data_IF_114984115192
#
_entry.id   IF_114984115192
#
_cell.length_a   1.000
_cell.length_b   1.000
_cell.length_c   1.000
_cell.angle_alpha   90.00
_cell.angle_beta   90.00
_cell.angle_gamma   90.00
#
_symmetry.space_group_name_H-M   'P 1'
#
loop_
_entity.id
_entity.type
_entity.pdbx_description
1 polymer ?
#
# COMPACT_ATOMS: atom_id res chain seq x y z
N UNK A 1 2.42 -27.36 22.59
CA UNK A 1 2.31 -26.02 23.05
C UNK A 1 3.50 -26.05 24.05
N UNK A 2 4.38 -24.60 23.80
CA UNK A 2 5.15 -24.39 24.71
C UNK A 2 4.51 -23.33 25.75
N UNK A 3 4.84 -23.39 26.68
CA UNK A 3 4.09 -23.26 28.24
C UNK A 3 5.11 -22.06 27.98
N UNK A 4 4.19 -20.83 28.54
CA UNK A 4 4.85 -19.66 28.80
C UNK A 4 4.66 -18.55 28.04
N UNK A 5 4.13 -18.88 26.54
CA UNK A 5 4.16 -18.03 25.56
C UNK A 5 2.55 -17.46 25.02
N UNK A 6 2.81 -16.07 26.01
CA UNK A 6 1.50 -15.47 26.38
C UNK A 6 1.07 -14.54 24.56
N UNK A 7 0.09 -15.38 23.89
CA UNK A 7 0.00 -14.60 22.37
C UNK A 7 -0.65 -13.29 22.60
N UNK A 8 -0.43 -12.61 23.16
CA UNK A 8 -0.47 -11.30 23.05
C UNK A 8 -1.63 -11.12 21.69
N UNK A 9 -2.88 -10.98 21.70
CA UNK A 9 -3.79 -10.81 20.46
C UNK A 9 -3.84 -9.23 19.89
N UNK A 10 -3.50 -9.61 18.65
CA UNK A 10 -3.81 -8.54 17.61
C UNK A 10 -4.71 -7.14 18.08
N UNK A 11 -4.39 -6.09 18.07
CA UNK A 11 -5.65 -5.17 18.23
C UNK A 11 -6.28 -4.87 16.93
N UNK A 12 -7.49 -5.05 17.69
CA UNK A 12 -8.72 -5.54 16.20
C UNK A 12 -9.22 -4.01 15.82
N UNK A 13 -8.68 -4.00 14.56
CA UNK A 13 -8.49 -3.29 13.66
C UNK A 13 -9.61 -3.13 12.27
N UNK A 14 -10.25 -1.91 12.03
CA UNK A 14 -11.49 -2.16 11.69
C UNK A 14 -11.19 -1.48 9.79
N UNK A 15 -11.35 -1.72 8.74
CA UNK A 15 -10.86 -0.64 7.60
C UNK A 15 -12.31 0.60 7.47
N UNK A 16 -11.83 1.52 6.51
CA UNK A 16 -12.63 2.66 6.84
C UNK A 16 -12.45 3.16 5.81
N UNK A 17 -13.72 3.62 5.37
CA UNK A 17 -13.70 4.54 4.09
C UNK A 17 -12.51 5.24 3.70
N UNK A 18 -12.21 5.92 2.79
CA UNK A 18 -11.14 7.11 2.17
C UNK A 18 -12.18 8.13 1.66
N UNK A 19 -12.82 9.15 2.45
CA UNK A 19 -13.71 10.17 2.25
C UNK A 19 -13.35 11.36 1.90
N UNK A 20 -12.27 12.14 2.80
CA UNK A 20 -11.73 13.17 2.71
C UNK A 20 -11.06 13.30 1.66
N UNK A 21 -11.86 14.66 1.09
CA UNK A 21 -10.77 15.16 -0.31
C UNK A 21 -9.09 15.13 -0.10
N UNK A 22 -8.91 15.70 0.97
CA UNK A 22 -7.40 16.02 1.46
C UNK A 22 -6.84 14.59 1.25
N UNK A 23 -7.42 13.49 2.18
CA UNK A 23 -6.37 12.35 2.21
C UNK A 23 -6.60 11.53 0.61
N UNK A 24 -7.45 11.81 -0.31
CA UNK A 24 -7.75 11.11 -1.32
C UNK A 24 -6.82 12.05 -2.33
N UNK A 25 -6.56 13.24 -2.51
CA UNK A 25 -5.33 14.15 -2.74
C UNK A 25 -3.92 13.51 -2.89
N UNK A 26 -4.20 13.20 -1.35
CA UNK A 26 -2.55 12.64 -0.44
C UNK A 26 -1.87 11.35 -1.36
N UNK A 27 -3.09 10.41 -1.41
CA UNK A 27 -3.02 8.91 -2.11
C UNK A 27 -2.95 9.50 -3.64
N UNK A 28 -3.43 10.77 -4.17
CA UNK A 28 -3.08 11.01 -5.98
C UNK A 28 -1.69 11.15 -5.80
N UNK A 29 -1.15 12.00 -4.25
CA UNK A 29 0.27 12.41 -4.77
C UNK A 29 1.15 11.50 -4.70
N UNK A 30 1.21 10.53 -4.01
CA UNK A 30 1.85 9.31 -3.29
C UNK A 30 2.05 8.03 -4.81
N UNK A 31 0.85 8.25 -5.53
CA UNK A 31 0.57 7.23 -6.86
C UNK A 31 1.66 8.07 -8.01
N UNK A 32 1.38 9.58 -8.02
CA UNK A 32 2.06 10.47 -9.01
C UNK A 32 3.77 10.19 -8.68
N UNK A 33 4.34 10.25 -7.38
CA UNK A 33 5.63 10.19 -6.90
C UNK A 33 6.23 9.01 -7.42
N UNK A 34 5.09 7.75 -6.63
CA UNK A 34 6.03 6.32 -7.21
C UNK A 34 5.96 6.21 -8.93
N UNK A 35 4.72 6.54 -9.49
CA UNK A 35 4.96 6.50 -10.85
C UNK A 35 6.46 7.30 -11.30
N UNK A 36 6.47 8.36 -11.36
CA UNK A 36 7.89 8.57 -11.46
C UNK A 36 8.81 8.28 -11.00
N UNK A 37 9.35 7.55 -10.29
CA UNK A 37 10.55 6.71 -9.14
C UNK A 37 10.39 5.67 -10.30
N UNK A 38 9.34 4.84 -10.82
CA UNK A 38 9.16 3.50 -11.55
C UNK A 38 9.70 3.84 -13.30
N UNK A 39 8.96 4.86 -13.49
CA UNK A 39 9.01 5.26 -15.22
C UNK A 39 11.01 5.41 -15.33
N UNK A 40 11.34 6.48 -13.93
CA UNK A 40 13.11 6.11 -13.89
C UNK A 40 13.43 5.02 -14.06
N UNK A 41 12.96 4.30 -13.32
CA UNK A 41 13.63 2.85 -13.50
C UNK A 41 13.25 1.73 -15.21
N UNK A 42 12.62 2.68 -16.04
CA UNK A 42 12.08 1.60 -17.32
C UNK A 42 11.25 0.97 -16.44
N UNK A 43 9.93 1.06 -15.93
CA UNK A 43 8.75 0.33 -15.43
C UNK A 43 7.73 1.10 -15.41
N UNK A 44 6.66 0.76 -15.65
CA UNK A 44 4.99 0.84 -16.17
C UNK A 44 4.73 0.94 -14.73
N UNK A 45 4.03 1.79 -14.20
CA UNK A 45 2.50 1.29 -13.38
C UNK A 45 1.30 1.34 -13.86
N UNK A 46 0.30 1.01 -13.16
CA UNK A 46 -0.86 0.53 -13.38
C UNK A 46 -1.75 0.83 -12.19
N UNK A 47 -3.21 1.37 -12.46
CA UNK A 47 -4.37 1.26 -11.52
C UNK A 47 -5.42 0.61 -12.03
N UNK A 48 -5.88 -0.68 -11.14
CA UNK A 48 -6.97 -1.54 -11.64
C UNK A 48 -6.65 -2.17 -13.38
N UNK A 49 -5.12 -2.40 -13.53
CA UNK A 49 -5.56 -3.04 -14.45
C UNK A 49 -4.59 -1.83 -16.04
N UNK A 50 -4.97 -0.56 -15.63
CA UNK A 50 -5.22 0.07 -16.30
C UNK A 50 -3.84 1.27 -16.61
N UNK A 51 -3.75 1.26 -17.62
CA UNK A 51 -2.36 2.06 -17.40
C UNK A 51 -2.15 3.73 -16.19
N UNK A 52 -1.43 4.28 -15.38
CA UNK A 52 -1.82 5.09 -15.08
C UNK A 52 -1.53 6.82 -16.11
N UNK A 53 -1.01 6.89 -17.12
CA UNK A 53 -0.42 7.48 -17.79
C UNK A 53 -1.16 7.82 -18.96
N UNK A 54 -2.45 6.70 -19.53
CA UNK A 54 -3.29 6.91 -19.97
C UNK A 54 -4.45 6.97 -19.76
N UNK A 55 -4.61 6.99 -18.29
CA UNK A 55 -6.11 7.40 -17.34
C UNK A 55 -6.39 9.10 -17.72
N UNK A 56 -7.41 9.51 -17.65
CA UNK A 56 -8.03 10.60 -17.61
C UNK A 56 -7.80 11.24 -16.03
N UNK A 57 -7.60 12.33 -15.25
CA UNK A 57 -7.46 12.78 -14.03
C UNK A 57 -9.02 12.21 -13.33
N UNK A 58 -10.06 12.87 -14.10
CA UNK A 58 -10.93 12.61 -13.25
C UNK A 58 -11.79 11.12 -12.94
N UNK A 59 -11.35 10.72 -14.28
CA UNK A 59 -12.14 8.96 -14.40
C UNK A 59 -10.91 8.45 -13.50
N UNK A 60 -9.74 8.76 -13.42
CA UNK A 60 -8.93 7.94 -12.30
C UNK A 60 -9.40 8.66 -10.70
N UNK A 61 -9.74 9.69 -10.63
CA UNK A 61 -10.46 10.32 -8.84
C UNK A 61 -11.51 9.18 -9.06
N UNK A 62 -12.73 8.95 -9.77
CA UNK A 62 -13.42 8.19 -9.53
C UNK A 62 -13.27 6.55 -9.49
N UNK A 63 -11.89 5.88 -10.20
CA UNK A 63 -11.78 4.61 -9.79
C UNK A 63 -11.15 4.76 -8.58
N UNK A 64 -10.25 5.74 -8.21
CA UNK A 64 -10.07 5.47 -6.34
C UNK A 64 -11.11 5.73 -5.46
N UNK A 65 -11.90 6.27 -5.66
CA UNK A 65 -13.34 6.15 -4.86
C UNK A 65 -14.15 5.22 -4.88
N UNK A 66 -14.19 4.59 -5.93
CA UNK A 66 -14.88 3.04 -6.09
C UNK A 66 -14.40 1.74 -5.51
N UNK A 67 -12.48 2.21 -5.59
CA UNK A 67 -11.71 1.15 -4.78
C UNK A 67 -12.11 1.67 -3.48
N UNK A 68 -11.65 2.81 -2.78
CA UNK A 68 -11.73 3.25 -1.35
C UNK A 68 -12.90 2.62 -0.91
N UNK A 69 -14.15 2.71 -1.63
CA UNK A 69 -15.38 2.26 -0.87
C UNK A 69 -15.60 0.71 -0.70
N UNK A 70 -14.80 -0.23 -1.65
CA UNK A 70 -14.66 -1.46 -1.45
C UNK A 70 -13.48 -1.89 -0.58
N UNK A 71 -12.18 -0.80 -0.48
CA UNK A 71 -11.37 -1.14 0.75
C UNK A 71 -10.24 -1.21 -0.37
N UNK A 72 -10.19 -1.43 -1.18
CA UNK A 72 -8.75 -1.56 -2.11
C UNK A 72 -8.54 -1.26 -3.19
N UNK A 73 -7.62 -0.04 -2.89
CA UNK A 73 -6.70 0.72 -3.62
C UNK A 73 -5.23 -0.21 -3.86
N UNK A 74 -5.63 -1.04 -5.02
CA UNK A 74 -4.44 -1.55 -5.87
C UNK A 74 -4.10 -0.86 -6.96
N UNK A 75 -2.62 -0.38 -6.51
CA UNK A 75 -1.46 0.21 -7.79
C UNK A 75 -0.50 -1.17 -8.14
N UNK A 76 -0.80 -1.16 -9.12
CA UNK A 76 0.10 -2.34 -9.28
C UNK A 76 1.22 -1.59 -10.53
N UNK A 77 2.53 -2.21 -10.30
CA UNK A 77 3.75 -1.72 -10.93
C UNK A 77 4.67 -3.15 -11.93
N UNK A 78 5.41 -2.32 -13.11
CA UNK A 78 6.25 -3.33 -13.33
C UNK A 78 7.74 -3.12 -13.12
N UNK A 79 8.68 -3.68 -12.27
CA UNK A 79 9.99 -3.15 -12.10
C UNK A 79 10.76 -3.20 -13.32
N UNK A 80 11.31 -2.11 -13.92
CA UNK A 80 12.37 -2.21 -14.94
C UNK A 80 13.59 -2.97 -14.97
N UNK A 81 14.18 -2.95 -13.59
CA UNK A 81 15.30 -3.36 -13.25
C UNK A 81 14.99 -4.97 -13.34
N UNK A 82 14.31 -5.44 -12.78
CA UNK A 82 14.10 -7.13 -12.23
C UNK A 82 13.01 -7.73 -13.42
N UNK A 83 11.93 -7.10 -13.64
CA UNK A 83 10.77 -7.20 -14.21
C UNK A 83 9.71 -7.76 -13.37
N UNK A 84 9.74 -7.76 -12.48
CA UNK A 84 9.20 -8.43 -11.30
C UNK A 84 7.80 -7.42 -11.14
N UNK A 85 6.27 -8.05 -11.12
CA UNK A 85 5.14 -7.26 -10.79
C UNK A 85 4.91 -7.00 -9.68
N UNK A 86 4.57 -6.09 -9.21
CA UNK A 86 4.42 -5.48 -7.59
C UNK A 86 2.73 -5.08 -7.32
N UNK A 87 2.25 -5.22 -6.12
CA UNK A 87 0.85 -4.68 -6.55
C UNK A 87 0.81 -3.98 -4.62
N UNK A 88 0.73 -2.69 -4.37
CA UNK A 88 0.66 -1.97 -3.61
C UNK A 88 -0.97 -1.76 -3.07
N UNK A 89 -1.62 -2.63 -1.86
CA UNK A 89 -2.88 -2.55 -1.48
C UNK A 89 -2.71 -1.31 -0.21
N UNK A 90 -3.69 -0.21 -0.68
CA UNK A 90 -3.59 0.89 0.50
C UNK A 90 -4.99 0.90 1.69
N UNK A 91 -5.03 0.76 2.71
CA UNK A 91 -6.41 0.98 3.74
C UNK A 91 -5.53 1.88 4.39
N UNK A 92 -6.97 2.75 5.39
CA UNK A 92 -7.35 3.33 6.41
C UNK A 92 -7.85 2.21 7.34
N UNK A 93 -7.32 2.38 8.23
CA UNK A 93 -7.67 1.48 9.87
C UNK A 93 -8.19 2.48 10.42
N UNK A 94 -8.99 1.85 11.43
CA UNK A 94 -9.35 2.61 12.95
C UNK A 94 -9.06 1.18 13.14
N UNK A 95 -8.37 1.58 14.52
CA UNK A 95 -7.58 0.71 15.75
C UNK A 95 -8.86 0.82 16.98
N UNK A 96 -9.06 -0.44 17.86
CA UNK A 96 -10.13 -0.15 18.83
C UNK A 96 -9.89 0.76 19.75
N UNK A 97 -9.31 1.94 19.87
CA UNK A 97 -9.10 2.75 20.43
C UNK A 97 -9.56 4.22 19.88
N UNK A 98 -10.27 3.80 18.71
CA UNK A 98 -10.16 4.90 17.45
C UNK A 98 -9.32 5.98 16.93
N UNK A 99 -7.71 4.75 16.76
CA UNK A 99 -6.88 5.96 16.61
C UNK A 99 -6.67 5.51 15.13
N UNK A 100 -6.76 6.10 13.84
CA UNK A 100 -6.36 5.78 12.38
C UNK A 100 -5.16 5.45 12.54
N UNK A 101 -4.91 4.61 11.68
CA UNK A 101 -3.27 4.27 11.23
C UNK A 101 -3.51 3.83 9.52
N UNK A 102 -2.99 4.33 8.68
CA UNK A 102 -2.72 4.04 7.17
C UNK A 102 -1.78 2.48 6.63
N UNK A 103 -2.06 1.49 6.06
CA UNK A 103 -1.65 0.63 5.90
C UNK A 103 -1.75 0.41 4.42
N UNK A 104 -0.38 -0.12 3.96
CA UNK A 104 0.58 -0.58 2.72
C UNK A 104 0.77 -1.67 2.46
N UNK A 105 0.28 -2.57 2.31
CA UNK A 105 0.21 -4.03 2.02
C UNK A 105 1.23 -4.13 0.49
N UNK A 106 2.11 -4.70 0.22
CA UNK A 106 3.01 -4.98 -1.01
C UNK A 106 2.85 -6.46 -1.27
N UNK A 107 2.44 -6.94 -2.33
CA UNK A 107 2.06 -8.00 -3.15
C UNK A 107 2.75 -8.36 -4.26
N UNK A 108 3.41 -9.24 -4.72
CA UNK A 108 4.27 -9.59 -5.67
C UNK A 108 4.06 -10.74 -6.39
N UNK A 109 3.65 -10.52 -7.86
CA UNK A 109 3.17 -11.57 -8.48
C UNK A 109 3.95 -12.82 -8.83
N UNK A 110 3.64 -14.04 -8.95
CA UNK A 110 4.41 -15.07 -9.17
C UNK A 110 3.78 -16.45 -9.81
N UNK A 111 4.40 -17.38 -9.97
CA UNK A 111 3.75 -18.34 -11.07
C UNK A 111 2.44 -18.96 -10.18
N UNK A 112 2.03 -18.95 -8.77
CA UNK A 112 1.41 -19.63 -8.43
C UNK A 112 0.52 -18.47 -7.60
N UNK A 113 0.41 -16.92 -8.26
CA UNK A 113 -0.72 -16.09 -8.18
C UNK A 113 0.15 -15.14 -7.48
N UNK A 114 -0.40 -13.64 -6.04
CA UNK A 114 0.30 -13.39 -5.74
C UNK A 114 1.12 -13.38 -4.21
N UNK A 115 2.16 -12.90 -3.79
CA UNK A 115 2.89 -13.41 -2.54
C UNK A 115 2.31 -12.20 -1.55
N UNK A 116 2.60 -12.12 -0.91
CA UNK A 116 2.70 -11.61 0.35
C UNK A 116 3.79 -10.59 0.58
N UNK A 117 4.68 -10.04 0.20
CA UNK A 117 6.00 -9.08 0.95
C UNK A 117 6.25 -8.72 2.22
N UNK A 118 4.69 -8.15 2.11
CA UNK A 118 4.98 -6.86 3.74
C UNK A 118 4.17 -6.22 3.30
N UNK A 119 4.24 -5.69 4.93
CA UNK A 119 3.49 -4.03 4.98
C UNK A 119 4.29 -3.06 5.85
N UNK A 120 4.14 -1.39 4.93
CA UNK A 120 3.87 -0.55 6.08
C UNK A 120 3.15 -0.09 6.31
N UNK A 121 3.22 0.38 7.74
CA UNK A 121 2.26 1.01 8.91
C UNK A 121 2.72 1.69 9.45
N UNK A 122 1.62 3.38 9.41
CA UNK A 122 1.69 4.41 10.14
C UNK A 122 0.91 4.91 10.43
N UNK A 123 0.60 6.12 11.26
CA UNK A 123 -0.13 6.92 11.56
C UNK A 123 -0.64 7.96 10.29
N UNK A 124 0.13 8.23 9.87
CA UNK A 124 -0.01 9.37 8.84
C UNK A 124 0.15 8.73 7.31
N UNK A 125 -0.41 9.08 6.12
CA UNK A 125 -0.11 8.56 4.69
C UNK A 125 0.98 9.19 4.20
N UNK A 126 1.89 10.15 4.76
CA UNK A 126 2.55 10.40 4.09
C UNK A 126 4.37 9.87 4.82
N UNK A 127 4.18 9.37 5.96
CA UNK A 127 5.31 8.12 6.08
C UNK A 127 5.04 7.05 5.40
N UNK A 128 4.24 6.02 5.36
CA UNK A 128 3.65 4.93 4.76
C UNK A 128 4.06 5.33 2.97
N UNK A 129 3.60 6.67 2.76
CA UNK A 129 4.47 7.01 0.99
C UNK A 129 5.77 7.13 0.96
N UNK A 130 6.55 7.71 2.28
CA UNK A 130 8.03 8.06 1.87
C UNK A 130 8.03 6.50 2.09
N UNK A 131 8.08 5.53 3.02
CA UNK A 131 8.50 4.15 3.03
C UNK A 131 8.26 3.46 1.55
N UNK A 132 7.18 3.29 1.22
CA UNK A 132 6.81 2.91 -0.10
C UNK A 132 7.67 3.50 -1.58
N UNK A 133 7.55 5.07 -1.37
CA UNK A 133 8.68 5.42 -2.47
C UNK A 133 10.54 4.73 -2.39
N UNK A 134 10.35 4.94 -0.79
CA UNK A 134 12.21 4.31 -0.74
C UNK A 134 12.31 2.84 -0.97
N UNK A 135 11.13 1.78 -0.91
CA UNK A 135 10.96 0.41 -1.46
C UNK A 135 11.21 0.30 -3.00
N UNK A 136 10.44 1.22 -3.65
CA UNK A 136 10.24 1.23 -5.16
C UNK A 136 11.22 1.63 -5.32
N UNK A 137 12.15 2.44 -5.47
CA UNK A 137 13.25 3.03 -5.62
C UNK A 137 14.73 1.69 -5.59
N UNK A 138 14.14 0.82 -4.51
CA UNK A 138 15.31 0.13 -3.94
C UNK A 138 14.59 -1.39 -4.79
N UNK A 139 13.71 -1.47 -5.57
CA UNK A 139 13.13 -2.55 -6.66
C UNK A 139 12.47 -3.58 -5.34
N UNK A 140 12.24 -3.11 -4.23
CA UNK A 140 11.79 -4.06 -2.73
C UNK A 140 12.80 -4.90 -2.37
N UNK A 141 14.42 -4.75 -3.10
CA UNK A 141 15.28 -6.03 -2.64
C UNK A 141 15.41 -6.17 -1.37
N UNK A 142 14.62 -4.99 -0.05
CA UNK A 142 14.73 -5.14 1.37
C UNK A 142 13.82 -5.86 1.73
N UNK A 143 14.14 -6.77 2.65
CA UNK A 143 12.48 -8.00 3.10
C UNK A 143 12.01 -6.70 3.97
N UNK A 144 10.24 -6.90 3.54
CA UNK A 144 9.19 -5.79 3.97
C UNK A 144 8.92 -6.29 5.47
N UNK A 145 8.85 -5.26 6.96
CA UNK A 145 7.83 -5.67 7.80
C UNK A 145 7.08 -6.79 7.56
N UNK A 146 6.70 -7.83 8.05
CA UNK A 146 5.65 -8.85 8.71
C UNK A 146 4.04 -7.51 8.49
N UNK A 147 2.67 -7.77 8.43
CA UNK A 147 2.03 -6.36 8.22
C UNK A 147 1.71 -6.41 9.88
N UNK A 148 1.42 -8.08 10.63
CA UNK A 148 1.23 -7.73 12.18
C UNK A 148 2.62 -6.61 12.78
N UNK A 149 3.17 -7.19 12.18
CA UNK A 149 4.74 -6.36 13.25
C UNK A 149 4.82 -4.92 12.64
N UNK A 150 4.36 -4.50 11.44
CA UNK A 150 4.13 -3.15 11.40
C UNK A 150 2.87 -2.53 11.98
N UNK A 151 2.17 -2.89 12.31
CA UNK A 151 1.08 -2.91 12.73
C UNK A 151 0.95 -2.38 13.86
N UNK A 152 1.99 -3.50 15.02
CA UNK A 152 2.23 -3.25 16.66
C UNK A 152 2.71 -2.40 16.68
N UNK A 153 4.06 -1.90 15.48
CA UNK A 153 4.68 -0.48 15.98
C UNK A 153 3.97 0.41 15.43
N UNK A 154 3.03 0.58 14.77
CA UNK A 154 2.52 1.91 14.90
C UNK A 154 1.48 2.23 15.77
N UNK A 155 1.19 1.29 16.63
CA UNK A 155 0.33 1.34 17.95
C UNK A 155 1.06 1.39 18.79
N UNK A 156 2.21 1.00 18.96
CA UNK A 156 2.90 1.58 20.36
C UNK A 156 2.81 3.03 20.42
#
# INVERSE_FOLDING_TARGET
MIPGMTVTPFPAVSRTPIDAQADIAAVETLIAGLSGVIAATGGVAALAGRDLLETDVVERAAMLTAMYDDGEVVFGWRDGRTGDVANVVLERLAAGSGRIVWRAEVYVEEDAGHALRGAFVARDLADVSAALTCAAGEALARPLPKPGAALAAALA
#
